data_IF_897505103072
#
_entry.id   IF_897505103072
#
_cell.length_a   1.000
_cell.length_b   1.000
_cell.length_c   1.000
_cell.angle_alpha   90.00
_cell.angle_beta   90.00
_cell.angle_gamma   90.00
#
_symmetry.space_group_name_H-M   'P 1'
#
loop_
_entity.id
_entity.type
_entity.pdbx_description
1 polymer ?
#
# COMPACT_ATOMS: atom_id res chain seq x y z
N UNK A 1 7.30 -27.18 -3.95
CA UNK A 1 7.69 -25.69 -4.28
C UNK A 1 6.77 -24.55 -4.03
N UNK A 2 7.48 -23.46 -3.03
CA UNK A 2 6.89 -22.13 -2.57
C UNK A 2 6.34 -21.73 -3.88
N UNK A 3 5.31 -21.39 -3.75
CA UNK A 3 4.92 -20.02 -4.86
C UNK A 3 5.31 -18.73 -4.20
N UNK A 4 6.30 -17.88 -5.40
CA UNK A 4 6.46 -16.74 -5.26
C UNK A 4 4.85 -15.96 -5.41
N UNK A 5 5.06 -14.69 -3.81
CA UNK A 5 3.97 -14.30 -3.93
C UNK A 5 4.53 -12.42 -3.41
N UNK A 6 4.73 -11.96 -4.35
CA UNK A 6 5.17 -10.18 -4.69
C UNK A 6 4.47 -9.62 -3.53
N UNK A 7 3.22 -10.23 -3.56
CA UNK A 7 2.52 -8.78 -2.08
C UNK A 7 2.96 -9.40 -0.45
N UNK A 8 3.62 -10.54 -0.63
CA UNK A 8 4.02 -11.41 1.26
C UNK A 8 4.88 -10.33 1.89
N UNK A 9 4.70 -10.08 2.85
CA UNK A 9 5.84 -9.01 3.41
C UNK A 9 6.57 -9.94 4.35
N UNK A 10 7.96 -10.34 3.77
CA UNK A 10 8.58 -11.79 4.37
C UNK A 10 9.38 -11.37 5.64
N UNK A 11 9.00 -11.87 6.71
CA UNK A 11 9.93 -12.18 7.72
C UNK A 11 11.22 -12.58 7.89
N UNK A 12 12.05 -11.25 8.30
CA UNK A 12 13.36 -12.05 8.02
C UNK A 12 14.55 -10.81 7.79
N UNK A 13 15.61 -11.48 6.90
CA UNK A 13 16.53 -10.58 6.63
C UNK A 13 16.05 -10.10 5.00
N UNK A 14 15.17 -9.97 4.81
CA UNK A 14 14.61 -9.15 3.73
C UNK A 14 14.12 -7.91 4.48
N UNK A 15 13.91 -7.86 5.57
CA UNK A 15 13.08 -6.65 6.18
C UNK A 15 14.59 -5.93 6.11
N UNK A 16 16.06 -5.92 6.64
CA UNK A 16 16.64 -5.51 6.84
C UNK A 16 16.96 -4.82 5.26
N UNK A 17 17.19 -4.87 4.38
CA UNK A 17 17.14 -5.04 2.99
C UNK A 17 15.77 -4.05 2.40
N UNK A 18 14.93 -4.14 2.99
CA UNK A 18 13.80 -2.90 2.62
C UNK A 18 14.12 -1.93 3.26
N UNK A 19 14.79 -2.03 4.77
CA UNK A 19 15.03 -0.73 5.28
C UNK A 19 16.30 0.29 4.68
N UNK A 20 17.34 -0.63 4.08
CA UNK A 20 18.24 -0.16 2.95
C UNK A 20 17.67 0.43 1.65
N UNK A 21 16.85 0.85 1.35
CA UNK A 21 16.36 0.54 -0.16
C UNK A 21 15.49 2.00 -0.20
N UNK A 22 14.96 1.70 1.28
CA UNK A 22 13.68 3.07 1.12
C UNK A 22 14.93 4.45 1.44
N UNK A 23 13.86 5.26 0.52
CA UNK A 23 14.43 6.96 0.73
C UNK A 23 14.43 7.16 1.83
N UNK A 24 15.64 8.30 2.09
CA UNK A 24 15.30 8.50 3.66
C UNK A 24 15.25 10.27 3.93
N UNK A 25 15.20 10.87 2.61
CA UNK A 25 14.48 12.03 2.11
C UNK A 25 13.73 12.30 1.60
N UNK A 26 13.33 13.97 1.55
CA UNK A 26 11.75 13.94 -0.01
C UNK A 26 12.78 13.91 -1.15
N UNK A 27 14.20 14.10 -1.11
CA UNK A 27 14.97 14.54 -2.43
C UNK A 27 15.26 12.86 -3.22
N UNK A 28 15.38 11.99 -2.25
CA UNK A 28 15.29 10.60 -2.72
C UNK A 28 14.27 9.87 -2.99
N UNK A 29 12.98 10.53 -2.63
CA UNK A 29 11.87 10.05 -2.93
C UNK A 29 11.28 10.35 -4.48
N UNK A 30 10.89 9.37 -5.45
CA UNK A 30 10.68 9.04 -6.65
C UNK A 30 9.61 8.83 -7.02
N UNK A 31 9.01 9.66 -7.48
CA UNK A 31 7.25 9.93 -8.07
C UNK A 31 6.37 10.95 -6.97
N UNK A 32 4.84 10.90 -7.13
CA UNK A 32 4.31 11.56 -6.28
C UNK A 32 4.74 12.98 -6.48
N UNK A 33 4.90 13.70 -7.44
CA UNK A 33 5.74 15.19 -7.39
C UNK A 33 5.12 16.29 -6.61
N UNK A 34 3.89 15.93 -6.94
CA UNK A 34 2.55 17.23 -6.27
C UNK A 34 2.96 17.07 -5.12
N UNK A 35 3.00 15.74 -4.32
CA UNK A 35 3.00 15.42 -2.67
C UNK A 35 3.90 15.75 -2.40
N UNK A 36 5.28 15.46 -2.91
CA UNK A 36 6.37 15.77 -2.54
C UNK A 36 6.77 17.24 -2.18
N UNK A 37 6.23 17.67 -3.34
CA UNK A 37 6.50 19.59 -3.21
C UNK A 37 5.87 19.77 -2.73
N UNK A 38 4.52 19.50 -2.29
CA UNK A 38 3.84 20.40 -0.99
C UNK A 38 4.33 20.11 0.07
N UNK A 39 4.38 18.23 0.51
CA UNK A 39 4.95 18.23 1.79
C UNK A 39 6.62 18.77 1.90
N UNK A 40 7.01 19.46 1.27
CA UNK A 40 8.44 20.15 1.03
C UNK A 40 8.90 21.43 1.77
N UNK A 41 7.23 22.07 1.40
CA UNK A 41 6.92 23.58 1.64
C UNK A 41 6.16 23.67 2.81
N UNK A 42 5.72 22.09 3.24
CA UNK A 42 4.75 22.24 4.29
C UNK A 42 6.27 22.18 6.03
N UNK A 43 7.17 20.89 5.64
CA UNK A 43 7.46 20.91 6.24
C UNK A 43 9.13 21.65 6.48
N UNK A 44 9.09 22.71 5.54
CA UNK A 44 10.21 23.70 5.56
C UNK A 44 9.51 24.71 6.71
N UNK A 45 8.00 25.25 6.07
CA UNK A 45 7.65 26.05 6.95
C UNK A 45 7.09 25.56 8.43
N UNK A 46 6.68 24.63 9.05
CA UNK A 46 6.41 24.49 10.57
C UNK A 46 7.74 24.40 11.02
N UNK A 47 9.23 24.36 10.07
CA UNK A 47 10.44 24.16 10.94
C UNK A 47 10.90 25.44 10.67
N UNK A 48 10.18 26.59 10.21
CA UNK A 48 10.81 28.40 10.69
C UNK A 48 9.91 28.79 11.38
N UNK A 49 8.60 28.12 11.97
CA UNK A 49 7.87 28.15 12.85
C UNK A 49 8.44 27.71 14.22
N UNK A 50 9.01 26.88 14.25
CA UNK A 50 9.26 26.18 15.48
C UNK A 50 7.99 25.45 15.89
N UNK A 51 7.38 25.00 15.29
CA UNK A 51 5.82 23.90 15.26
C UNK A 51 6.08 22.61 15.06
N UNK A 52 5.07 21.68 15.60
CA UNK A 52 4.92 20.50 14.88
C UNK A 52 3.99 20.49 13.74
N UNK A 53 4.31 19.79 12.52
CA UNK A 53 3.49 19.66 11.16
C UNK A 53 1.88 19.86 11.50
N UNK A 54 1.18 20.20 10.54
CA UNK A 54 -0.18 19.63 10.70
C UNK A 54 -0.21 17.94 10.48
N UNK A 55 -1.46 17.37 10.88
CA UNK A 55 -1.94 16.06 10.86
C UNK A 55 -1.89 15.76 9.44
N UNK A 56 -1.34 14.90 8.98
CA UNK A 56 -1.14 14.02 7.20
C UNK A 56 -2.39 12.62 7.29
N UNK A 57 -2.57 12.44 6.54
CA UNK A 57 -3.25 11.03 6.24
C UNK A 57 -2.78 11.05 4.76
N UNK A 58 -2.08 9.64 4.57
CA UNK A 58 -1.58 9.64 3.11
C UNK A 58 -2.95 8.27 2.64
N UNK A 59 -3.22 8.78 1.77
CA UNK A 59 -4.16 7.06 1.38
C UNK A 59 -4.05 7.12 0.05
N UNK A 60 -4.48 6.00 -0.13
CA UNK A 60 -4.22 5.03 -1.61
C UNK A 60 -4.19 3.17 -1.55
N UNK A 61 -3.66 2.65 -2.90
CA UNK A 61 -3.18 1.42 -2.83
C UNK A 61 -2.00 1.09 -1.79
N UNK A 62 -2.02 -0.38 -1.53
CA UNK A 62 -0.73 -0.24 -1.01
C UNK A 62 0.26 -0.64 -1.63
N UNK A 63 1.36 -0.45 -0.82
CA UNK A 63 2.45 -0.70 -1.86
C UNK A 63 3.32 0.92 -2.24
N UNK A 64 2.67 1.97 -2.21
CA UNK A 64 3.01 2.79 -2.82
C UNK A 64 3.90 4.07 -2.23
N UNK A 65 4.72 3.50 -1.56
CA UNK A 65 5.30 4.36 0.19
C UNK A 65 4.55 5.47 1.04
N UNK A 66 3.23 4.91 1.88
CA UNK A 66 2.78 5.84 2.69
C UNK A 66 3.34 6.00 3.82
N UNK A 67 3.85 4.85 4.20
CA UNK A 67 5.14 4.05 5.73
C UNK A 67 6.10 4.60 5.56
N UNK A 68 6.70 5.21 4.16
CA UNK A 68 8.04 5.59 3.97
C UNK A 68 7.92 7.05 4.01
N UNK A 69 6.92 7.82 3.48
CA UNK A 69 6.81 9.67 3.09
C UNK A 69 6.55 9.59 5.07
N UNK A 70 5.57 8.59 5.90
CA UNK A 70 5.70 8.76 7.01
C UNK A 70 7.14 9.26 7.85
N UNK A 71 8.35 8.27 7.71
CA UNK A 71 9.64 8.18 7.70
C UNK A 71 10.49 9.23 7.81
N UNK A 72 10.36 9.86 6.46
CA UNK A 72 10.95 10.93 5.49
C UNK A 72 10.44 12.29 6.04
N UNK A 73 9.48 12.24 6.67
CA UNK A 73 8.57 13.12 7.36
C UNK A 73 9.41 13.54 8.87
N UNK A 74 9.76 12.82 9.49
CA UNK A 74 9.83 12.78 10.51
C UNK A 74 11.45 12.99 10.55
N UNK A 75 12.59 12.20 9.62
CA UNK A 75 13.61 12.37 9.98
C UNK A 75 13.45 13.75 8.79
N UNK A 76 12.74 14.67 8.27
CA UNK A 76 13.38 16.01 7.72
C UNK A 76 12.85 16.81 8.69
N UNK A 77 11.58 16.51 9.69
CA UNK A 77 11.42 17.53 11.15
C UNK A 77 12.90 17.75 11.88
N UNK A 78 13.43 16.24 11.67
CA UNK A 78 14.41 16.10 12.76
C UNK A 78 14.04 15.61 13.89
N UNK A 79 12.82 14.74 14.09
CA UNK A 79 12.38 14.01 15.34
C UNK A 79 12.18 12.92 14.91
N UNK A 80 11.64 12.42 16.39
CA UNK A 80 11.45 10.81 16.63
C UNK A 80 10.23 10.40 15.78
N UNK A 81 9.77 8.63 15.22
CA UNK A 81 9.12 8.48 14.98
C UNK A 81 8.13 7.08 15.75
N UNK A 82 7.32 7.21 16.41
CA UNK A 82 6.60 5.90 16.92
C UNK A 82 5.64 5.18 15.84
N UNK A 83 5.24 4.60 15.80
CA UNK A 83 5.13 3.33 14.84
C UNK A 83 4.09 2.59 15.85
N UNK A 84 2.21 2.68 15.53
CA UNK A 84 1.36 2.18 16.02
C UNK A 84 0.28 1.04 14.84
N UNK A 85 -0.47 0.68 15.05
CA UNK A 85 -1.40 0.20 14.57
C UNK A 85 -2.89 0.11 15.21
N UNK A 86 -4.15 -0.01 14.66
CA UNK A 86 -5.15 -0.09 15.34
C UNK A 86 -5.57 -0.92 16.50
N UNK A 87 -5.23 -2.14 16.50
CA UNK A 87 -5.19 -3.64 17.23
C UNK A 87 -4.54 -3.14 18.87
N UNK A 88 -3.31 -2.13 18.28
CA UNK A 88 -2.39 -2.19 19.36
C UNK A 88 -2.97 -0.72 20.65
N UNK A 89 -3.96 -0.03 19.65
CA UNK A 89 -4.15 1.14 20.40
C UNK A 89 -5.86 0.63 21.14
N UNK A 90 -6.53 -0.31 20.31
CA UNK A 90 -7.76 -1.00 21.42
C UNK A 90 -7.84 -1.18 22.82
N UNK A 91 -6.69 -1.24 23.92
CA UNK A 91 -6.27 -0.96 24.96
C UNK A 91 -6.20 0.27 25.39
N UNK A 92 -7.14 0.90 26.78
CA UNK A 92 -7.02 2.23 27.20
C UNK A 92 -5.50 2.63 27.89
N UNK A 93 -4.78 1.37 28.46
CA UNK A 93 -3.48 1.72 29.17
C UNK A 93 -2.38 1.93 28.14
N UNK A 94 -2.17 1.24 26.79
CA UNK A 94 -1.50 1.09 25.79
C UNK A 94 -1.87 2.56 24.55
N UNK A 95 -2.42 3.25 24.75
CA UNK A 95 -3.16 4.50 24.45
C UNK A 95 -2.62 5.60 25.27
N UNK A 96 -2.75 5.54 26.41
CA UNK A 96 -2.47 6.73 27.16
C UNK A 96 -1.18 6.78 27.22
N UNK A 97 -0.40 5.54 27.51
CA UNK A 97 1.11 5.30 27.28
C UNK A 97 2.09 6.08 26.49
N UNK A 98 1.22 5.41 25.14
CA UNK A 98 1.95 5.72 23.74
C UNK A 98 2.00 7.30 23.66
N UNK A 99 0.66 7.79 23.80
CA UNK A 99 0.75 9.52 23.88
C UNK A 99 1.62 9.94 24.73
N UNK A 100 1.29 9.71 25.57
CA UNK A 100 2.02 10.61 26.90
C UNK A 100 3.79 10.76 26.81
N UNK A 101 4.05 9.45 26.52
CA UNK A 101 5.39 9.11 25.60
C UNK A 101 6.00 9.88 24.44
N UNK A 102 5.35 10.75 23.86
CA UNK A 102 5.42 11.65 22.57
C UNK A 102 6.21 12.89 23.29
N UNK A 103 7.42 12.87 22.65
CA UNK A 103 7.69 14.31 22.80
C UNK A 103 7.36 15.96 21.90
N UNK A 104 7.87 16.94 21.75
CA UNK A 104 7.14 17.95 21.33
C UNK A 104 7.91 17.61 20.12
N UNK A 105 6.63 17.82 19.08
CA UNK A 105 6.95 17.84 17.71
C UNK A 105 6.86 15.98 16.79
N UNK A 106 6.82 15.46 17.66
CA UNK A 106 7.20 13.66 17.36
C UNK A 106 5.97 13.20 16.72
N UNK A 107 6.29 12.21 15.56
CA UNK A 107 5.54 11.84 14.80
C UNK A 107 4.89 10.78 15.63
N UNK A 108 3.92 10.40 15.32
CA UNK A 108 2.71 9.04 15.75
C UNK A 108 2.26 8.57 14.25
N UNK A 109 2.87 7.63 13.98
CA UNK A 109 2.73 6.87 12.98
C UNK A 109 1.64 5.44 13.10
N UNK A 110 -0.03 5.73 12.70
CA UNK A 110 -0.96 4.69 12.58
C UNK A 110 -0.97 4.47 11.05
N UNK A 111 -0.81 2.74 10.81
CA UNK A 111 -0.69 2.02 9.28
C UNK A 111 -2.33 1.65 9.93
N UNK A 112 -2.68 1.43 8.66
CA UNK A 112 -4.35 1.03 8.40
C UNK A 112 -5.37 1.94 8.99
N UNK A 113 -5.03 3.08 9.42
CA UNK A 113 -5.99 3.57 10.74
C UNK A 113 -7.29 3.59 10.41
N UNK A 114 -7.98 2.92 9.01
CA UNK A 114 -9.65 3.13 9.47
C UNK A 114 -9.97 1.49 9.95
N UNK A 115 -8.63 0.78 10.79
CA UNK A 115 -9.15 -0.06 11.39
C UNK A 115 -9.52 0.28 12.71
N UNK A 116 -8.88 1.46 13.17
CA UNK A 116 -9.25 2.44 14.73
C UNK A 116 -11.01 1.36 14.97
N UNK A 117 -11.29 1.27 16.03
CA UNK A 117 -12.47 1.27 17.03
C UNK A 117 -12.87 2.63 17.42
N UNK A 118 -14.35 2.86 17.29
CA UNK A 118 -14.84 4.09 17.44
C UNK A 118 -14.69 4.95 18.82
N UNK A 119 -14.14 4.04 19.94
CA UNK A 119 -13.35 4.84 21.26
C UNK A 119 -11.94 4.80 20.40
N UNK A 120 -11.36 4.88 20.23
CA UNK A 120 -9.96 5.08 19.86
C UNK A 120 -10.05 5.97 19.21
N UNK A 121 -11.12 6.41 17.65
CA UNK A 121 -11.03 7.58 17.05
C UNK A 121 -11.52 8.79 17.99
N UNK A 122 -12.83 8.47 18.81
CA UNK A 122 -13.11 9.65 19.64
C UNK A 122 -11.77 10.07 20.48
N UNK A 123 -10.88 8.92 21.05
CA UNK A 123 -9.58 9.65 22.20
C UNK A 123 -8.60 10.37 21.19
N UNK A 124 -8.27 9.87 20.14
CA UNK A 124 -7.54 10.82 19.35
C UNK A 124 -8.09 11.60 18.79
N UNK A 125 -9.74 12.23 18.85
CA UNK A 125 -9.73 13.78 18.41
C UNK A 125 -9.33 14.85 18.95
N UNK A 126 -9.41 14.35 20.57
CA UNK A 126 -9.12 15.48 21.89
C UNK A 126 -7.56 15.38 21.47
N UNK A 127 -6.65 14.67 21.47
CA UNK A 127 -5.31 14.21 21.07
C UNK A 127 -5.15 15.32 19.50
N UNK A 128 -5.45 15.57 19.02
CA UNK A 128 -5.30 15.69 17.61
C UNK A 128 -5.66 17.17 17.82
N UNK A 129 -7.07 17.52 18.43
CA UNK A 129 -7.12 18.82 18.41
C UNK A 129 -6.17 19.81 19.52
N UNK A 130 -6.70 19.61 20.64
CA UNK A 130 -6.20 20.30 21.76
C UNK A 130 -5.19 19.75 22.38
N UNK A 131 -4.16 18.61 22.15
CA UNK A 131 -3.41 18.12 22.30
C UNK A 131 -3.72 17.86 24.07
N UNK A 132 -4.78 17.06 23.98
CA UNK A 132 -5.12 16.52 25.57
C UNK A 132 -6.20 15.06 25.74
N UNK A 133 -5.74 14.57 26.80
CA UNK A 133 -6.55 13.08 26.68
C UNK A 133 -7.45 13.04 28.37
N UNK A 134 -8.36 12.54 28.19
CA UNK A 134 -8.82 12.50 29.40
C UNK A 134 -8.98 10.55 29.45
N UNK A 135 -8.02 10.47 30.81
CA UNK A 135 -8.20 8.74 31.25
C UNK A 135 -9.13 8.64 32.57
N UNK A 136 -9.79 7.47 32.27
CA UNK A 136 -11.06 7.48 33.26
C UNK A 136 -10.29 6.30 34.31
N UNK A 137 -10.16 6.72 35.65
CA UNK A 137 -9.59 6.41 36.95
C UNK A 137 -10.21 4.87 37.31
N UNK A 138 -11.67 5.24 37.47
CA UNK A 138 -12.36 4.61 38.10
C UNK A 138 -13.67 3.93 37.27
N UNK A 139 -14.23 2.93 37.51
CA UNK A 139 -15.36 2.29 36.73
C UNK A 139 -17.01 2.56 37.11
N UNK A 140 -17.76 2.95 37.16
CA UNK A 140 -19.28 3.29 37.55
C UNK A 140 -19.47 4.54 37.94
N UNK A 141 -20.92 4.41 38.38
CA UNK A 141 -21.71 6.10 38.79
C UNK A 141 -20.46 6.74 39.73
N UNK A 142 -19.88 7.33 39.33
CA UNK A 142 -19.03 8.23 39.95
C UNK A 142 -17.20 8.17 39.92
N UNK A 143 -17.51 8.06 38.48
CA UNK A 143 -15.98 7.69 37.66
C UNK A 143 -15.17 9.02 37.52
N UNK A 144 -14.21 9.26 37.64
CA UNK A 144 -13.35 10.61 37.92
C UNK A 144 -12.22 10.10 36.28
N UNK A 145 -12.50 11.29 35.64
CA UNK A 145 -11.83 11.48 34.87
C UNK A 145 -10.32 12.39 35.24
N UNK A 146 -9.35 12.11 34.69
CA UNK A 146 -8.13 12.74 34.65
C UNK A 146 -7.76 13.49 33.64
N UNK A 147 -7.80 14.79 33.01
CA UNK A 147 -7.39 15.04 31.93
C UNK A 147 -5.80 15.54 31.74
N UNK A 148 -5.20 14.60 30.93
CA UNK A 148 -3.48 14.97 30.88
C UNK A 148 -3.42 15.92 29.66
N UNK A 149 -2.18 16.84 29.36
CA UNK A 149 -2.17 17.49 28.53
C UNK A 149 -0.69 16.61 27.74
N UNK A 150 -0.61 16.78 26.89
CA UNK A 150 -0.13 15.65 25.45
C UNK A 150 1.16 17.05 24.78
N UNK A 151 2.16 16.71 24.64
CA UNK A 151 3.28 17.35 24.27
C UNK A 151 2.44 17.45 22.52
N UNK A 152 2.75 19.08 21.50
CA UNK A 152 1.92 18.88 20.69
C UNK A 152 3.52 17.84 19.67
N UNK A 153 2.22 17.28 19.12
CA UNK A 153 2.76 16.02 17.85
C UNK A 153 1.69 16.09 16.49
N UNK A 154 2.82 15.72 15.66
CA UNK A 154 2.58 15.08 14.12
C UNK A 154 1.27 13.43 14.22
N UNK A 155 0.44 13.53 14.13
CA UNK A 155 0.07 12.65 13.28
C UNK A 155 0.08 12.21 12.33
N UNK A 156 0.35 11.09 11.59
CA UNK A 156 0.75 10.79 10.32
C UNK A 156 -0.21 9.41 9.79
N UNK A 157 -1.65 9.73 9.59
CA UNK A 157 -2.53 8.29 9.23
C UNK A 157 -2.10 8.04 8.08
N UNK A 158 -1.58 6.17 8.08
CA UNK A 158 -1.94 5.85 6.67
C UNK A 158 -2.70 4.37 6.20
N UNK A 159 -3.68 4.87 5.27
CA UNK A 159 -4.85 3.80 5.07
C UNK A 159 -5.57 3.33 3.49
N UNK A 160 -5.66 2.04 3.38
CA UNK A 160 -5.90 1.75 1.78
C UNK A 160 -7.37 2.12 1.49
N UNK A 161 -8.25 2.02 2.44
CA UNK A 161 -9.62 2.26 2.22
C UNK A 161 -10.30 3.88 3.12
N UNK A 162 -9.17 4.96 2.46
CA UNK A 162 -10.22 6.06 3.20
C UNK A 162 -11.54 6.52 2.91
N UNK A 163 -12.45 5.47 2.30
CA UNK A 163 -13.94 5.38 2.45
C UNK A 163 -14.57 4.91 4.01
N UNK A 164 -13.39 4.26 4.48
CA UNK A 164 -14.04 3.56 6.20
C UNK A 164 -13.47 4.68 7.07
N UNK A 165 -12.95 5.44 6.72
CA UNK A 165 -12.73 6.46 7.68
C UNK A 165 -13.95 7.48 7.68
N UNK A 166 -14.16 7.84 9.51
CA UNK A 166 -15.11 8.64 10.14
C UNK A 166 -15.02 10.11 9.38
N UNK A 167 -15.64 10.33 9.09
CA UNK A 167 -15.90 12.13 8.45
C UNK A 167 -15.11 13.28 9.59
N UNK A 168 -15.67 13.09 10.73
CA UNK A 168 -14.65 13.29 11.74
C UNK A 168 -13.40 13.14 12.26
N UNK A 169 -12.82 12.46 12.03
CA UNK A 169 -11.66 11.55 12.05
C UNK A 169 -10.27 12.62 10.72
N UNK A 170 -11.33 12.18 9.43
CA UNK A 170 -10.73 12.68 8.47
C UNK A 170 -10.82 13.78 8.45
N UNK A 171 -11.63 14.82 8.62
CA UNK A 171 -11.73 16.54 8.67
C UNK A 171 -10.44 16.90 9.71
N UNK A 172 -9.94 16.14 10.40
CA UNK A 172 -9.15 16.53 11.60
C UNK A 172 -7.47 16.35 11.19
N UNK A 173 -7.27 15.79 9.78
CA UNK A 173 -6.18 15.92 9.21
C UNK A 173 -5.70 16.90 7.99
N UNK A 174 -5.14 18.22 8.72
CA UNK A 174 -5.27 19.37 7.87
C UNK A 174 -4.19 19.19 6.02
N UNK A 175 -3.31 17.84 6.25
CA UNK A 175 -2.50 17.75 5.22
C UNK A 175 -3.40 16.50 4.48
N UNK A 176 -3.91 16.04 2.96
CA UNK A 176 -4.56 15.42 3.04
C UNK A 176 -3.98 14.65 1.60
N UNK A 177 -3.03 13.38 1.41
CA UNK A 177 -2.33 13.08 0.12
C UNK A 177 -2.83 11.59 -0.16
N UNK A 178 -3.61 11.93 -1.53
CA UNK A 178 -3.87 10.64 -2.58
C UNK A 178 -2.77 10.15 -3.38
N UNK A 179 -2.27 8.83 -2.46
CA UNK A 179 -1.12 8.43 -3.67
C UNK A 179 -1.46 7.56 -4.84
N UNK A 180 -1.21 7.70 -5.97
CA UNK A 180 -1.49 7.23 -7.03
C UNK A 180 -0.76 6.20 -7.46
N UNK A 181 -0.95 5.17 -8.86
CA UNK A 181 0.34 4.04 -8.70
C UNK A 181 1.35 5.01 -9.89
N UNK A 182 2.33 4.62 -9.77
CA UNK A 182 3.61 4.98 -10.79
C UNK A 182 3.67 4.99 -11.83
N UNK A 183 4.01 5.72 -12.38
CA UNK A 183 4.12 5.34 -14.14
C UNK A 183 6.18 4.33 -14.25
N UNK A 184 5.41 4.08 -15.93
CA UNK A 184 6.84 3.18 -15.48
C UNK A 184 8.10 3.65 -15.44
N UNK A 185 8.12 5.18 -15.66
CA UNK A 185 9.60 5.69 -15.81
C UNK A 185 10.19 6.00 -14.21
N UNK A 186 9.09 6.41 -13.75
CA UNK A 186 9.27 6.55 -12.73
C UNK A 186 9.71 4.90 -11.51
N UNK A 187 8.94 4.27 -11.84
CA UNK A 187 9.43 2.75 -11.59
C UNK A 187 11.02 2.25 -11.57
N UNK A 188 11.61 2.26 -12.94
CA UNK A 188 12.73 2.33 -13.75
C UNK A 188 13.84 3.03 -12.90
N UNK A 189 13.44 4.21 -12.69
CA UNK A 189 14.59 4.92 -11.96
C UNK A 189 14.44 4.50 -10.28
N UNK A 190 13.55 4.14 -9.62
CA UNK A 190 13.41 3.27 -8.54
C UNK A 190 14.07 1.71 -8.36
N UNK A 191 14.10 0.65 -10.07
CA UNK A 191 14.67 -0.11 -9.94
C UNK A 191 16.25 0.28 -9.46
N UNK A 192 16.49 1.14 -10.70
CA UNK A 192 17.87 1.25 -10.85
C UNK A 192 18.17 2.18 -9.59
N UNK A 193 17.97 2.52 -9.09
CA UNK A 193 18.34 3.41 -7.41
C UNK A 193 18.76 1.93 -6.55
N UNK A 194 17.36 0.93 -6.47
CA UNK A 194 17.83 -0.17 -5.64
C UNK A 194 18.57 -0.88 -6.17
N UNK A 195 18.70 -1.48 -7.25
CA UNK A 195 19.71 -1.97 -7.56
C UNK A 195 21.32 -1.94 -7.28
N UNK A 196 21.31 -0.51 -7.38
CA UNK A 196 22.71 0.67 -6.91
C UNK A 196 23.05 0.31 -5.53
N UNK A 197 21.82 0.72 -5.02
CA UNK A 197 22.07 0.21 -3.51
C UNK A 197 21.77 -1.00 -2.92
N UNK A 198 21.77 -2.29 -3.76
CA UNK A 198 21.87 -3.49 -3.37
C UNK A 198 23.54 -3.97 -3.88
N UNK A 199 24.56 -3.20 -4.02
CA UNK A 199 25.27 -3.25 -4.90
C UNK A 199 25.38 -4.35 -6.48
N UNK A 200 24.25 -3.93 -7.21
CA UNK A 200 23.71 -5.12 -8.47
C UNK A 200 24.01 -4.31 -9.84
N UNK A 201 25.08 -5.05 -10.69
CA UNK A 201 24.60 -4.53 -11.74
C UNK A 201 23.35 -4.71 -12.97
N UNK A 202 23.17 -3.66 -13.56
CA UNK A 202 21.39 -3.99 -14.16
C UNK A 202 21.42 -2.91 -15.71
N UNK A 203 20.97 -3.79 -16.81
CA UNK A 203 20.99 -3.12 -18.08
C UNK A 203 19.71 -2.15 -18.11
N UNK A 204 19.83 -1.01 -18.74
CA UNK A 204 18.34 -0.19 -18.80
C UNK A 204 17.33 -0.93 -19.05
N UNK A 205 17.51 -2.08 -20.42
CA UNK A 205 15.91 -2.68 -20.50
C UNK A 205 16.00 -3.89 -19.60
N UNK A 206 16.39 -4.37 -18.60
CA UNK A 206 16.40 -5.41 -17.77
C UNK A 206 15.25 -4.26 -16.49
N UNK A 207 15.72 -3.39 -16.40
CA UNK A 207 15.12 -1.98 -14.90
C UNK A 207 13.94 -1.66 -16.14
N UNK A 208 14.03 -2.01 -17.09
CA UNK A 208 12.76 -1.50 -17.69
C UNK A 208 11.43 -2.71 -18.10
N UNK A 209 12.02 -4.03 -18.26
CA UNK A 209 10.93 -5.27 -18.37
C UNK A 209 10.92 -5.73 -16.54
N UNK A 210 11.42 -5.37 -15.47
CA UNK A 210 11.13 -5.31 -14.38
C UNK A 210 10.02 -4.52 -13.94
N UNK A 211 10.03 -3.16 -14.28
CA UNK A 211 9.51 -1.72 -13.95
C UNK A 211 8.21 -2.13 -14.59
N UNK A 212 7.93 -2.48 -16.09
CA UNK A 212 6.62 -3.12 -16.37
C UNK A 212 5.61 -3.81 -15.63
N UNK A 213 6.62 -4.81 -15.53
CA UNK A 213 5.51 -6.34 -14.62
C UNK A 213 5.31 -5.81 -12.83
N UNK A 214 5.46 -4.48 -12.86
CA UNK A 214 5.34 -3.97 -11.40
C UNK A 214 4.37 -3.77 -10.63
N UNK A 215 3.34 -3.57 -11.80
CA UNK A 215 1.99 -3.45 -11.34
C UNK A 215 1.69 -1.89 -10.75
N UNK A 216 2.80 -0.90 -11.25
CA UNK A 216 3.03 0.25 -10.86
C UNK A 216 3.38 0.58 -9.02
N UNK A 217 3.55 -0.28 -8.61
CA UNK A 217 4.10 -0.51 -7.36
C UNK A 217 5.60 -0.52 -7.15
N UNK A 218 5.83 0.20 -6.39
CA UNK A 218 7.23 0.28 -5.74
C UNK A 218 7.98 -0.66 -5.07
N UNK A 219 6.78 -1.36 -4.26
CA UNK A 219 6.97 -2.60 -3.29
C UNK A 219 7.09 -3.75 -4.09
N UNK A 220 6.27 -3.92 -5.09
CA UNK A 220 6.60 -5.05 -5.65
C UNK A 220 7.68 -4.92 -7.01
N UNK A 221 8.09 -3.56 -7.50
CA UNK A 221 9.84 -3.33 -8.33
C UNK A 221 10.32 -3.78 -7.43
N UNK A 222 10.80 -3.51 -6.23
CA UNK A 222 11.88 -4.12 -5.14
C UNK A 222 11.73 -5.52 -4.93
N UNK A 223 10.74 -5.76 -4.68
CA UNK A 223 10.30 -7.58 -4.62
C UNK A 223 10.75 -8.47 -5.83
N UNK A 224 10.89 -7.48 -7.04
CA UNK A 224 10.96 -8.31 -8.38
C UNK A 224 12.04 -8.52 -8.58
N UNK A 225 13.05 -7.19 -8.22
CA UNK A 225 14.43 -6.77 -8.42
C UNK A 225 15.10 -7.81 -7.84
N UNK A 226 15.07 -7.90 -6.33
CA UNK A 226 15.50 -9.25 -5.53
C UNK A 226 15.44 -10.36 -5.84
N UNK A 227 14.28 -11.10 -6.33
CA UNK A 227 14.51 -12.07 -6.61
C UNK A 227 14.79 -11.93 -8.46
N UNK A 228 14.94 -10.90 -9.44
CA UNK A 228 15.42 -11.62 -10.39
C UNK A 228 17.11 -11.31 -10.08
N UNK A 229 17.67 -10.45 -9.23
CA UNK A 229 19.35 -11.25 -8.59
C UNK A 229 19.30 -12.33 -8.33
N UNK A 230 18.70 -12.63 -7.66
CA UNK A 230 18.99 -13.81 -7.24
C UNK A 230 19.10 -15.36 -8.15
N UNK A 231 18.65 -15.27 -9.14
CA UNK A 231 18.53 -15.71 -10.77
C UNK A 231 19.82 -14.98 -11.43
N UNK A 232 20.29 -14.33 -11.18
CA UNK A 232 21.47 -13.72 -11.92
C UNK A 232 22.71 -14.20 -11.17
N UNK A 233 22.99 -13.83 -9.78
CA UNK A 233 23.79 -14.53 -8.84
C UNK A 233 23.85 -15.60 -8.98
N UNK A 234 23.08 -16.92 -9.44
CA UNK A 234 22.92 -18.56 -9.39
C UNK A 234 23.43 -18.93 -11.19
N UNK A 235 22.67 -18.14 -11.25
CA UNK A 235 22.91 -18.80 -13.39
C UNK A 235 23.78 -18.12 -13.80
N UNK A 236 24.42 -16.73 -13.38
CA UNK A 236 25.17 -15.86 -14.41
C UNK A 236 26.34 -15.03 -13.51
N UNK A 237 27.15 -13.94 -13.79
CA UNK A 237 28.12 -13.94 -13.19
C UNK A 237 27.46 -12.49 -12.03
N UNK A 238 26.06 -12.80 -11.99
CA UNK A 238 25.32 -11.70 -10.81
C UNK A 238 25.00 -10.13 -11.35
N UNK A 239 25.09 -10.00 -13.01
CA UNK A 239 24.73 -8.97 -13.87
C UNK A 239 23.15 -8.96 -14.02
N UNK A 240 21.88 -8.24 -13.96
CA UNK A 240 21.39 -8.39 -14.43
C UNK A 240 20.90 -8.15 -15.90
N UNK A 241 20.57 -8.66 -17.02
CA UNK A 241 20.78 -8.32 -18.40
C UNK A 241 19.23 -8.89 -18.70
N UNK A 242 18.81 -8.22 -19.71
CA UNK A 242 17.59 -8.69 -20.33
C UNK A 242 17.04 -10.47 -20.13
N UNK A 243 17.44 -11.15 -20.86
CA UNK A 243 17.34 -12.39 -20.62
C UNK A 243 17.46 -13.11 -19.70
N UNK A 244 18.07 -13.03 -18.99
CA UNK A 244 17.94 -13.05 -17.07
C UNK A 244 16.71 -12.86 -16.38
N UNK A 245 16.23 -11.64 -16.77
CA UNK A 245 15.27 -10.48 -16.48
C UNK A 245 13.77 -11.65 -16.55
N UNK A 246 13.99 -11.47 -18.05
CA UNK A 246 12.29 -12.15 -18.43
C UNK A 246 12.24 -13.91 -17.90
N UNK A 247 13.28 -14.65 -18.33
CA UNK A 247 13.31 -16.04 -17.41
C UNK A 247 13.13 -16.25 -15.83
N UNK A 248 13.98 -15.15 -15.32
CA UNK A 248 12.82 -15.15 -13.64
C UNK A 248 11.85 -14.72 -13.48
N UNK A 249 11.05 -13.39 -14.12
CA UNK A 249 9.55 -13.02 -14.65
C UNK A 249 8.71 -14.15 -14.87
N UNK A 250 9.37 -15.43 -15.79
CA UNK A 250 8.69 -16.18 -16.03
C UNK A 250 8.42 -17.51 -15.06
N UNK A 251 9.63 -17.94 -14.82
CA UNK A 251 9.57 -18.84 -13.86
C UNK A 251 9.10 -18.35 -12.51
N UNK A 252 8.98 -16.82 -12.15
CA UNK A 252 8.17 -16.44 -10.92
C UNK A 252 6.48 -15.94 -11.30
N UNK A 253 6.00 -16.84 -12.58
CA UNK A 253 4.91 -16.42 -13.24
C UNK A 253 4.49 -15.47 -13.31
N UNK A 254 4.89 -14.22 -13.53
CA UNK A 254 4.51 -13.61 -13.79
C UNK A 254 4.67 -12.72 -15.20
N UNK A 255 3.08 -12.66 -15.84
CA UNK A 255 3.35 -12.34 -17.27
C UNK A 255 3.64 -10.80 -17.73
N UNK A 256 3.53 -10.49 -19.03
CA UNK A 256 3.85 -8.93 -19.15
C UNK A 256 3.34 -8.17 -18.98
N UNK A 257 2.40 -8.52 -18.49
CA UNK A 257 1.35 -7.04 -17.86
C UNK A 257 1.56 -7.07 -16.50
N UNK A 258 2.33 -7.94 -15.89
CA UNK A 258 2.46 -7.86 -14.27
C UNK A 258 1.11 -8.41 -13.56
N UNK A 259 0.44 -9.52 -14.18
CA UNK A 259 -0.45 -10.23 -13.46
C UNK A 259 0.07 -11.54 -13.28
N UNK A 260 0.25 -12.04 -11.74
CA UNK A 260 0.94 -13.04 -11.09
C UNK A 260 -0.15 -14.53 -11.58
N UNK A 261 0.05 -15.40 -10.71
CA UNK A 261 -0.60 -16.95 -10.69
C UNK A 261 -2.18 -16.82 -10.08
N UNK A 262 -2.28 -15.50 -9.10
CA UNK A 262 -3.83 -15.52 -8.59
C UNK A 262 -4.73 -14.62 -9.28
N UNK A 263 -3.83 -13.34 -9.57
CA UNK A 263 -4.74 -12.95 -10.99
C UNK A 263 -5.46 -13.48 -11.92
N UNK A 264 -4.26 -13.99 -12.77
CA UNK A 264 -4.96 -15.40 -13.45
C UNK A 264 -5.85 -16.42 -13.00
N UNK A 265 -6.17 -16.81 -11.93
CA UNK A 265 -6.63 -17.78 -11.13
C UNK A 265 -8.17 -17.09 -11.14
N UNK A 266 -8.21 -15.69 -10.93
CA UNK A 266 -8.87 -14.83 -10.45
C UNK A 266 -10.06 -14.82 -11.51
N UNK A 267 -9.55 -14.11 -12.55
CA UNK A 267 -10.08 -13.64 -13.92
C UNK A 267 -10.66 -15.08 -14.52
N UNK A 268 -9.58 -16.75 -14.89
CA UNK A 268 -10.01 -18.02 -15.06
C UNK A 268 -11.74 -18.36 -14.58
N UNK A 269 -11.75 -18.08 -12.86
CA UNK A 269 -12.56 -18.22 -12.26
C UNK A 269 -13.68 -17.32 -12.76
N UNK A 270 -13.74 -15.84 -12.85
CA UNK A 270 -14.68 -15.31 -13.43
C UNK A 270 -15.24 -15.95 -14.18
N UNK A 271 -14.60 -16.14 -15.39
CA UNK A 271 -14.68 -16.47 -16.91
C UNK A 271 -15.31 -17.44 -16.82
N UNK A 272 -15.28 -18.73 -16.39
CA UNK A 272 -15.23 -20.40 -17.04
C UNK A 272 -16.23 -20.39 -15.97
N UNK A 273 -15.69 -20.26 -14.07
CA UNK A 273 -16.53 -21.04 -13.34
C UNK A 273 -18.15 -19.90 -13.65
N UNK A 274 -18.31 -18.39 -13.15
CA UNK A 274 -19.30 -18.03 -13.19
C UNK A 274 -19.48 -16.96 -14.39
N UNK A 275 -19.58 -17.85 -15.22
CA UNK A 275 -20.15 -17.09 -16.97
C UNK A 275 -19.65 -15.72 -17.00
N UNK A 276 -18.23 -15.06 -16.74
CA UNK A 276 -17.77 -13.55 -16.96
C UNK A 276 -18.39 -12.72 -15.82
N UNK A 277 -19.65 -13.34 -14.96
CA UNK A 277 -20.36 -12.92 -14.18
C UNK A 277 -21.21 -11.98 -14.75
N UNK A 278 -22.23 -11.67 -13.46
CA UNK A 278 -21.30 -10.74 -12.60
C UNK A 278 -21.79 -11.65 -11.18
N UNK A 279 -20.18 -11.52 -10.39
CA UNK A 279 -20.28 -12.33 -9.17
C UNK A 279 -19.58 -11.54 -8.41
N UNK A 280 -20.06 -12.02 -6.73
CA UNK A 280 -19.54 -11.29 -5.51
C UNK A 280 -17.96 -11.37 -4.84
N UNK A 281 -17.51 -10.42 -4.64
CA UNK A 281 -16.16 -10.69 -3.99
C UNK A 281 -15.78 -11.56 -2.91
N UNK A 282 -17.10 -11.99 -2.09
CA UNK A 282 -16.73 -13.11 -1.02
C UNK A 282 -17.07 -14.71 -2.12
N UNK A 283 -17.52 -14.55 -2.83
CA UNK A 283 -17.49 -15.65 -4.11
C UNK A 283 -16.36 -16.19 -4.73
N UNK A 284 -15.83 -14.73 -5.18
CA UNK A 284 -14.50 -14.59 -5.58
C UNK A 284 -13.91 -15.21 -5.01
N UNK A 285 -13.26 -14.69 -3.53
CA UNK A 285 -12.52 -15.20 -2.77
C UNK A 285 -12.09 -16.44 -2.45
N UNK A 286 -13.65 -17.18 -2.10
CA UNK A 286 -13.78 -18.22 -1.36
C UNK A 286 -13.31 -19.50 -2.62
N UNK A 287 -13.55 -18.85 -3.73
CA UNK A 287 -13.25 -20.02 -5.25
C UNK A 287 -12.42 -19.95 -5.48
N UNK A 288 -10.86 -18.88 -5.04
CA UNK A 288 -9.82 -19.14 -5.15
C UNK A 288 -8.94 -19.51 -3.87
N UNK A 289 -9.98 -19.38 -3.05
CA UNK A 289 -9.41 -19.98 -1.63
C UNK A 289 -8.48 -18.50 -0.65
N UNK A 290 -8.73 -17.50 -0.93
CA UNK A 290 -8.26 -16.64 -0.52
C UNK A 290 -8.99 -15.62 0.71
N UNK A 291 -9.29 -14.73 1.72
CA UNK A 291 -9.62 -13.44 2.28
C UNK A 291 -10.21 -12.42 0.93
N UNK A 292 -11.54 -12.11 1.38
CA UNK A 292 -12.03 -11.19 0.98
C UNK A 292 -11.27 -10.11 0.91
N UNK A 293 -10.88 -9.75 1.52
CA UNK A 293 -10.24 -8.63 2.15
C UNK A 293 -8.86 -7.88 1.54
N UNK A 294 -8.19 -9.31 1.54
CA UNK A 294 -7.19 -9.72 0.62
C UNK A 294 -7.30 -9.28 -1.15
N UNK A 295 -8.59 -10.36 -1.51
CA UNK A 295 -9.05 -9.80 -2.51
C UNK A 295 -9.12 -8.51 -2.92
N UNK A 296 -9.94 -7.50 -2.22
CA UNK A 296 -10.58 -6.26 -2.37
C UNK A 296 -9.15 -4.76 -2.05
N UNK A 297 -8.28 -5.90 -1.51
CA UNK A 297 -7.13 -4.65 -1.09
C UNK A 297 -5.98 -5.05 -2.14
N UNK A 298 -5.60 -6.47 -2.50
CA UNK A 298 -4.47 -6.36 -2.89
C UNK A 298 -4.87 -6.61 -4.68
N UNK A 299 -5.55 -8.01 -5.56
CA UNK A 299 -5.88 -8.01 -6.34
C UNK A 299 -6.99 -7.16 -7.43
N UNK A 300 -8.24 -6.97 -6.88
CA UNK A 300 -8.70 -6.48 -7.85
C UNK A 300 -8.66 -4.50 -7.47
N UNK A 301 -8.22 -3.82 -6.94
CA UNK A 301 -7.48 -2.53 -7.54
C UNK A 301 -7.00 -2.41 -8.78
N UNK A 302 -5.67 -3.25 -8.92
CA UNK A 302 -4.79 -3.53 -10.13
C UNK A 302 -5.88 -4.20 -11.25
N UNK A 303 -6.54 -5.53 -11.14
CA UNK A 303 -7.55 -5.69 -11.93
C UNK A 303 -8.78 -5.27 -12.80
N UNK A 304 -9.06 -3.58 -11.91
CA UNK A 304 -9.72 -2.78 -12.15
C UNK A 304 -9.29 -1.50 -12.96
N UNK A 305 -8.05 -1.61 -12.56
CA UNK A 305 -7.24 0.03 -12.93
C UNK A 305 -6.53 -0.87 -14.56
N UNK A 306 -6.01 -1.81 -14.69
CA UNK A 306 -5.39 -2.81 -15.82
C UNK A 306 -6.69 -3.01 -17.18
N UNK A 307 -8.42 -2.66 -16.29
CA UNK A 307 -9.46 -2.82 -17.30
C UNK A 307 -9.58 -4.51 -17.47
N UNK A 308 -9.27 -5.23 -16.50
CA UNK A 308 -9.57 -7.04 -16.55
C UNK A 308 -10.86 -7.62 -16.37
N UNK A 309 -11.06 -6.55 -15.40
CA UNK A 309 -12.93 -6.72 -14.65
C UNK A 309 -12.96 -5.09 -14.19
N UNK A 310 -14.52 -5.16 -14.06
CA UNK A 310 -15.37 -4.24 -13.83
C UNK A 310 -16.19 -4.41 -12.71
N UNK A 311 -16.15 -2.94 -11.85
CA UNK A 311 -17.43 -3.34 -10.76
C UNK A 311 -18.70 -2.56 -10.73
N UNK A 312 -19.50 -3.61 -10.41
CA UNK A 312 -21.10 -3.30 -10.39
C UNK A 312 -21.96 -3.28 -8.88
N UNK A 313 -23.25 -2.69 -9.17
CA UNK A 313 -24.01 -2.86 -8.23
C UNK A 313 -24.32 -4.83 -7.90
N UNK A 314 -24.24 -5.44 -9.00
CA UNK A 314 -24.47 -6.70 -9.10
C UNK A 314 -23.05 -7.80 -8.66
N UNK A 315 -22.13 -7.41 -8.71
CA UNK A 315 -20.52 -7.84 -8.60
C UNK A 315 -19.78 -7.41 -9.76
N UNK A 316 -18.63 -8.54 -9.63
CA UNK A 316 -17.40 -8.28 -10.37
C UNK A 316 -17.75 -8.81 -11.75
N UNK A 317 -17.27 -8.57 -13.17
CA UNK A 317 -17.74 -8.65 -14.21
C UNK A 317 -16.66 -8.39 -14.99
N UNK A 318 -15.62 -9.67 -15.75
CA UNK A 318 -14.95 -10.02 -16.38
C UNK A 318 -14.97 -9.12 -18.28
N UNK A 319 -13.89 -8.33 -18.50
CA UNK A 319 -14.06 -7.70 -19.75
C UNK A 319 -13.67 -8.15 -20.34
N UNK A 320 -13.69 -7.71 -21.95
CA UNK A 320 -13.50 -8.85 -23.62
C UNK A 320 -11.62 -8.89 -23.11
N UNK A 321 -11.39 -7.53 -22.58
CA UNK A 321 -9.87 -8.11 -22.32
C UNK A 321 -9.10 -9.19 -21.42
N UNK A 322 -9.97 -9.56 -20.00
CA UNK A 322 -9.87 -10.61 -19.87
C UNK A 322 -9.86 -11.57 -20.49
N UNK A 323 -10.76 -11.74 -21.23
CA UNK A 323 -10.96 -13.12 -22.01
C UNK A 323 -9.60 -13.35 -23.46
N UNK A 324 -9.37 -11.86 -23.59
CA UNK A 324 -8.46 -12.18 -24.89
C UNK A 324 -7.05 -12.40 -24.49
N UNK A 325 -6.62 -12.04 -23.35
CA UNK A 325 -5.31 -12.03 -21.89
C UNK A 325 -4.99 -13.59 -21.86
N UNK A 326 -6.48 -14.33 -21.54
CA UNK A 326 -6.72 -15.76 -20.92
C UNK A 326 -6.30 -17.16 -21.81
N UNK A 327 -6.98 -16.20 -23.50
CA UNK A 327 -7.17 -16.82 -24.74
C UNK A 327 -8.57 -18.02 -24.86
N UNK A 328 -9.37 -17.46 -23.99
CA UNK A 328 -10.37 -17.40 -23.89
C UNK A 328 -11.30 -17.16 -24.70
N UNK A 329 -11.55 -16.56 -26.18
CA UNK A 329 -12.10 -16.27 -27.37
C UNK A 329 -13.85 -16.83 -27.58
N UNK A 330 -13.21 -18.06 -27.22
CA UNK A 330 -14.57 -18.89 -27.58
C UNK A 330 -15.49 -18.94 -26.77
N UNK A 331 -15.35 -18.60 -25.02
CA UNK A 331 -15.91 -18.03 -24.51
C UNK A 331 -16.78 -16.79 -24.40
N UNK A 332 -15.91 -16.03 -24.73
CA UNK A 332 -16.38 -14.71 -24.69
C UNK A 332 -17.63 -14.78 -25.91
N UNK A 333 -17.34 -15.73 -27.11
CA UNK A 333 -18.20 -15.58 -29.12
C UNK A 333 -19.65 -16.31 -27.84
N UNK A 334 -19.45 -17.23 -27.17
CA UNK A 334 -20.70 -18.14 -26.63
C UNK A 334 -21.50 -17.40 -25.37
N UNK A 335 -20.87 -16.00 -24.85
CA UNK A 335 -21.79 -15.09 -24.04
C UNK A 335 -22.67 -14.44 -24.59
N UNK A 336 -21.48 -13.66 -26.03
CA UNK A 336 -22.13 -12.58 -26.60
C UNK A 336 -23.22 -13.41 -27.58
N UNK A 337 -23.64 -14.73 -27.51
CA UNK A 337 -24.79 -14.82 -28.36
C UNK A 337 -26.07 -15.06 -27.23
N UNK A 338 -25.55 -15.66 -26.09
CA UNK A 338 -26.58 -15.77 -24.79
C UNK A 338 -26.93 -14.73 -24.86
N UNK A 339 -26.51 -13.42 -24.48
CA UNK A 339 -27.02 -12.32 -24.46
C UNK A 339 -27.74 -11.62 -25.29
N UNK A 340 -27.41 -11.60 -26.59
CA UNK A 340 -27.84 -11.29 -27.73
C UNK A 340 -29.32 -11.92 -28.15
N UNK A 341 -29.09 -13.58 -27.63
CA UNK A 341 -30.71 -13.80 -27.58
C UNK A 341 -31.81 -13.91 -26.77
N UNK A 342 -31.94 -12.78 -25.80
CA UNK A 342 -32.89 -11.64 -24.80
C UNK A 342 -33.50 -10.86 -25.32
N UNK A 343 -33.45 -10.62 -26.71
CA UNK A 343 -34.07 -9.31 -27.61
C UNK A 343 -35.54 -9.60 -28.65
#
# INVERSE_FOLDING_TARGET
MTEFDPHSTNAGKDKDLDGIIRPQGLEDFTGQKEIVSNLNIYVKAAKMRGEALDHVLFHGPPGLGKTTLAHIIANEMGVNMKVTSGPVLDKPGDRAGLLTSLETGDVLFIDEIHRLSPEVEEYLYSAMEDYVIDIMIDKGPGARSVRISLNPFTLVGATTRSGLLTAPLRERFGINCALEYYDTSDLIRIVRRSARILNVTIDDEAAKEIALRSRGTPRIANALLKRVRDFAQVMGDGHIDLDISRYALDKLKIDKRGLDSIDNKILRTIITTFKGGPVGANTIATAISEDQGTFEEVYEPFLIKEGFIVRTQRGRIATEMAYHHLGLDAELEAKKDEDGTLF
#
